data_IF_508616646810
#
_entry.id   IF_508616646810
#
_cell.length_a   1.000
_cell.length_b   1.000
_cell.length_c   1.000
_cell.angle_alpha   90.00
_cell.angle_beta   90.00
_cell.angle_gamma   90.00
#
_symmetry.space_group_name_H-M   'P 1'
#
loop_
_entity.id
_entity.type
_entity.pdbx_description
1 polymer ?
#
# COMPACT_ATOMS: atom_id res chain seq x y z
N UNK A 1 -1.06 -28.51 -12.96
CA UNK A 1 -0.39 -27.34 -12.61
C UNK A 1 -0.95 -27.47 -11.22
N UNK A 2 -0.13 -27.56 -10.09
CA UNK A 2 -0.46 -27.07 -8.80
C UNK A 2 -0.75 -26.42 -7.92
N UNK A 3 -1.95 -26.08 -7.58
CA UNK A 3 -2.55 -24.79 -6.89
C UNK A 3 -2.06 -24.16 -6.30
N UNK A 4 -0.77 -24.42 -4.98
CA UNK A 4 -0.04 -24.04 -4.65
C UNK A 4 0.88 -23.02 -6.04
N UNK A 5 1.60 -23.55 -6.63
CA UNK A 5 2.33 -22.29 -7.51
C UNK A 5 1.18 -21.43 -8.39
N UNK A 6 0.45 -21.47 -8.29
CA UNK A 6 -0.68 -20.48 -8.83
C UNK A 6 -0.85 -19.61 -7.82
N UNK A 7 -1.82 -19.85 -6.28
CA UNK A 7 -1.43 -18.89 -5.41
C UNK A 7 0.12 -18.14 -5.13
N UNK A 8 1.39 -19.05 -4.99
CA UNK A 8 2.43 -18.13 -5.50
C UNK A 8 2.71 -17.11 -5.84
N UNK A 9 2.20 -17.20 -7.12
CA UNK A 9 2.41 -16.36 -8.61
C UNK A 9 1.66 -15.27 -8.52
N UNK A 10 0.36 -15.24 -8.11
CA UNK A 10 -0.85 -14.29 -7.69
C UNK A 10 -0.20 -13.68 -6.50
N UNK A 11 0.53 -14.07 -5.47
CA UNK A 11 0.82 -13.04 -4.30
C UNK A 11 2.30 -12.26 -4.62
N UNK A 12 3.07 -13.17 -5.55
CA UNK A 12 4.45 -11.97 -6.57
C UNK A 12 4.15 -11.15 -6.85
N UNK A 13 2.75 -11.21 -8.00
CA UNK A 13 2.39 -10.32 -8.73
C UNK A 13 1.65 -9.40 -8.34
N UNK A 14 0.85 -9.38 -7.31
CA UNK A 14 0.10 -8.64 -6.34
C UNK A 14 1.31 -7.49 -5.74
N UNK A 15 2.27 -8.11 -4.77
CA UNK A 15 3.02 -7.34 -4.70
C UNK A 15 4.21 -6.80 -5.55
N UNK A 16 4.32 -7.23 -6.50
CA UNK A 16 5.06 -5.88 -7.61
C UNK A 16 4.20 -4.97 -7.79
N UNK A 17 2.64 -5.50 -8.44
CA UNK A 17 1.58 -4.25 -8.70
C UNK A 17 1.81 -3.20 -7.06
N UNK A 18 2.04 -3.55 -6.48
CA UNK A 18 1.77 -2.96 -5.13
C UNK A 18 2.92 -1.55 -4.93
N UNK A 19 4.24 -2.39 -4.90
CA UNK A 19 5.51 -1.55 -5.69
C UNK A 19 5.17 -0.91 -6.17
N UNK A 20 5.28 -0.83 -7.41
CA UNK A 20 4.31 -0.15 -8.86
C UNK A 20 3.80 1.15 -8.45
N UNK A 21 2.41 0.96 -7.83
CA UNK A 21 1.26 1.75 -7.26
C UNK A 21 1.80 3.16 -6.35
N UNK A 22 2.61 2.38 -5.26
CA UNK A 22 3.63 3.55 -4.53
C UNK A 22 4.45 4.32 -5.14
N UNK A 23 5.60 3.99 -5.81
CA UNK A 23 6.15 4.66 -6.68
C UNK A 23 5.39 5.78 -7.58
N UNK A 24 4.14 4.90 -8.48
CA UNK A 24 3.26 6.06 -8.62
C UNK A 24 2.90 6.98 -7.95
N UNK A 25 2.36 6.94 -6.59
CA UNK A 25 1.95 8.16 -5.75
C UNK A 25 2.95 9.01 -5.66
N UNK A 26 4.14 8.55 -5.25
CA UNK A 26 5.42 9.50 -4.50
C UNK A 26 5.69 10.34 -5.82
N UNK A 27 5.20 9.29 -7.47
CA UNK A 27 6.04 10.70 -8.10
C UNK A 27 4.89 11.99 -8.11
N UNK A 28 3.70 11.49 -7.99
CA UNK A 28 2.93 13.07 -7.63
C UNK A 28 3.57 13.88 -7.11
N UNK A 29 4.07 14.11 -5.57
CA UNK A 29 4.80 15.09 -5.47
C UNK A 29 5.65 15.42 -5.92
N UNK A 30 6.28 15.19 -6.91
CA UNK A 30 7.32 16.22 -7.85
C UNK A 30 6.55 16.62 -9.52
N UNK A 31 5.58 15.86 -9.96
CA UNK A 31 4.39 15.99 -10.79
C UNK A 31 3.50 17.22 -10.61
N UNK A 32 3.30 17.41 -9.39
CA UNK A 32 2.54 18.43 -8.80
C UNK A 32 0.79 17.69 -9.34
N UNK A 33 -0.30 18.37 -9.12
CA UNK A 33 -1.44 18.35 -9.41
C UNK A 33 -2.21 17.66 -10.40
N UNK A 34 -1.78 17.86 -11.70
CA UNK A 34 -2.10 16.73 -12.68
C UNK A 34 -1.67 15.33 -12.50
N UNK A 35 -0.62 15.21 -11.96
CA UNK A 35 -0.61 13.56 -11.12
C UNK A 35 -1.88 13.25 -10.31
N UNK A 36 -2.22 14.00 -9.81
CA UNK A 36 -3.29 13.62 -8.61
C UNK A 36 -4.86 13.57 -9.18
N UNK A 37 -4.68 14.46 -10.67
CA UNK A 37 -5.92 13.95 -11.44
C UNK A 37 -5.83 12.46 -12.20
N UNK A 38 -4.67 12.65 -12.92
CA UNK A 38 -4.42 11.19 -13.57
C UNK A 38 -5.10 10.04 -12.06
N UNK A 39 -4.43 10.18 -11.48
CA UNK A 39 -5.04 9.00 -9.79
C UNK A 39 -6.27 9.11 -9.41
N UNK A 40 -7.31 9.96 -10.60
CA UNK A 40 -8.42 10.00 -10.33
C UNK A 40 -8.81 10.28 -8.42
N UNK A 41 -7.57 11.29 -7.68
CA UNK A 41 -7.66 11.92 -6.14
C UNK A 41 -8.87 12.69 -6.17
N UNK A 42 -9.63 12.79 -5.11
CA UNK A 42 -10.83 13.79 -4.61
C UNK A 42 -10.01 14.90 -4.92
N UNK A 43 -11.52 15.93 -5.02
CA UNK A 43 -11.48 17.28 -5.60
C UNK A 43 -10.41 18.31 -4.39
N UNK A 44 -10.75 18.03 -3.03
CA UNK A 44 -9.97 18.40 -1.85
C UNK A 44 -8.35 18.09 -2.18
N UNK A 45 -7.74 17.12 -2.60
CA UNK A 45 -6.69 16.63 -2.43
C UNK A 45 -6.05 17.52 -3.81
N UNK A 46 -6.62 17.26 -4.59
CA UNK A 46 -6.15 18.52 -5.64
C UNK A 46 -6.35 19.86 -5.78
N UNK A 47 -6.84 19.92 -4.84
CA UNK A 47 -6.84 21.96 -4.45
C UNK A 47 -5.96 21.68 -3.63
N UNK A 48 -5.89 20.80 -2.56
CA UNK A 48 -4.33 21.46 -1.71
C UNK A 48 -2.92 20.72 -2.61
N UNK A 49 -2.89 20.01 -3.70
CA UNK A 49 -1.66 20.30 -4.22
C UNK A 49 -1.59 21.30 -5.22
N UNK A 50 -2.83 22.06 -5.58
CA UNK A 50 -2.36 23.42 -6.46
C UNK A 50 -2.36 24.33 -5.44
N UNK A 51 -2.75 24.19 -4.06
CA UNK A 51 -2.72 25.44 -3.27
C UNK A 51 -1.07 25.50 -2.26
N UNK A 52 -0.50 24.75 -2.91
CA UNK A 52 0.81 24.06 -2.21
C UNK A 52 0.98 23.85 -0.58
N UNK A 53 -0.27 23.59 -0.73
CA UNK A 53 -0.52 23.00 1.17
C UNK A 53 0.28 21.37 1.75
N UNK A 54 0.50 21.18 2.74
CA UNK A 54 0.78 19.90 3.05
C UNK A 54 -0.18 18.40 3.32
N UNK A 55 -0.97 19.07 2.79
CA UNK A 55 -1.95 17.69 2.79
C UNK A 55 -1.97 16.69 1.76
N UNK A 56 -1.98 16.88 0.70
CA UNK A 56 -1.72 16.02 -0.64
C UNK A 56 -0.34 15.31 -0.46
N UNK A 57 0.94 16.02 -0.28
CA UNK A 57 1.98 15.28 0.07
C UNK A 57 2.00 14.11 1.53
N UNK A 58 1.63 14.90 2.20
CA UNK A 58 1.38 13.77 3.84
C UNK A 58 0.56 12.47 2.93
N UNK A 59 -0.77 13.07 2.14
CA UNK A 59 -1.59 11.85 1.86
C UNK A 59 -0.79 10.67 1.14
N UNK A 60 -0.42 11.17 0.21
CA UNK A 60 0.87 10.30 -0.56
C UNK A 60 1.34 9.55 0.06
N UNK A 61 2.16 10.23 1.34
CA UNK A 61 3.12 9.53 2.08
C UNK A 61 2.64 8.22 2.78
N UNK A 62 1.54 8.54 3.39
CA UNK A 62 0.54 7.42 4.15
C UNK A 62 0.32 6.59 3.24
N UNK A 63 -0.33 6.81 1.60
CA UNK A 63 -1.28 5.63 0.69
C UNK A 63 0.07 5.00 0.13
N UNK A 64 1.17 5.52 0.33
CA UNK A 64 2.23 4.69 -0.35
C UNK A 64 2.73 3.65 0.63
N UNK A 65 3.11 3.91 1.54
CA UNK A 65 3.50 3.12 2.94
C UNK A 65 2.66 2.39 2.67
N UNK A 66 0.81 2.50 3.06
CA UNK A 66 -0.01 1.22 3.08
C UNK A 66 0.33 0.26 1.93
N UNK A 67 0.33 0.60 0.61
CA UNK A 67 0.66 -0.06 -0.57
C UNK A 67 2.02 -0.92 -0.29
N UNK A 68 3.09 -0.27 0.28
CA UNK A 68 4.21 -0.93 0.79
C UNK A 68 4.17 -2.02 2.01
N UNK A 69 3.38 -1.57 3.20
CA UNK A 69 2.92 -2.87 3.73
C UNK A 69 2.16 -3.84 3.21
N UNK A 70 0.99 -3.96 2.66
CA UNK A 70 0.13 -4.55 2.09
C UNK A 70 0.99 -5.74 0.76
N UNK A 71 1.86 -5.38 -0.23
CA UNK A 71 2.83 -6.14 -1.03
C UNK A 71 3.87 -6.65 0.09
N UNK A 72 4.60 -6.34 1.22
CA UNK A 72 5.39 -6.86 2.45
C UNK A 72 4.31 -7.87 2.94
N UNK A 73 3.08 -7.79 3.29
CA UNK A 73 2.46 -8.74 3.51
C UNK A 73 2.20 -9.97 2.34
N UNK A 74 2.03 -9.80 1.22
CA UNK A 74 1.62 -10.50 0.42
C UNK A 74 3.00 -11.48 -0.20
N UNK A 75 4.12 -10.73 0.05
CA UNK A 75 5.56 -11.58 0.04
C UNK A 75 5.39 -12.50 1.29
N UNK A 76 5.04 -11.89 2.65
CA UNK A 76 5.19 -12.59 4.14
C UNK A 76 4.17 -13.95 4.12
N UNK A 77 3.12 -13.76 3.23
CA UNK A 77 2.53 -15.10 2.68
C UNK A 77 2.51 -15.63 1.57
N UNK A 78 3.12 -15.22 0.62
CA UNK A 78 4.05 -15.95 0.11
C UNK A 78 5.58 -16.79 0.97
N UNK A 79 5.87 -16.65 1.73
CA UNK A 79 6.39 -17.20 2.88
C UNK A 79 7.86 -17.13 2.05
N UNK A 80 8.28 -15.85 1.18
CA UNK A 80 9.40 -15.66 0.80
C UNK A 80 10.14 -14.63 1.77
N UNK A 81 9.24 -13.46 2.93
CA UNK A 81 9.51 -13.03 3.48
C UNK A 81 8.94 -13.54 5.20
N UNK A 82 10.22 -13.54 6.14
CA UNK A 82 9.98 -13.49 7.57
C UNK A 82 8.76 -12.84 8.05
N UNK A 83 7.36 -13.90 8.64
CA UNK A 83 6.44 -13.63 9.22
C UNK A 83 6.31 -11.70 9.71
N UNK A 84 5.82 -11.18 9.52
CA UNK A 84 5.72 -9.46 9.93
C UNK A 84 4.79 -9.91 11.55
N UNK A 85 5.49 -9.14 12.30
CA UNK A 85 4.90 -9.61 13.90
C UNK A 85 3.42 -8.67 13.99
N UNK A 86 2.68 -8.46 12.96
CA UNK A 86 1.30 -7.80 13.10
C UNK A 86 0.63 -9.06 13.45
N UNK A 87 0.46 -9.64 12.74
CA UNK A 87 -0.12 -11.27 12.23
C UNK A 87 -0.51 -11.83 13.47
N UNK A 88 0.69 -11.77 14.26
CA UNK A 88 0.62 -12.16 16.08
C UNK A 88 -0.62 -11.66 16.78
N UNK A 89 0.35 -10.34 16.82
CA UNK A 89 -0.11 -8.88 17.91
C UNK A 89 -1.55 -8.78 17.30
N UNK A 90 -2.08 -8.93 16.83
CA UNK A 90 -4.13 -8.66 15.85
C UNK A 90 -4.74 -9.64 16.42
N UNK A 91 -4.23 -10.87 16.05
CA UNK A 91 -4.63 -12.56 17.10
C UNK A 91 -4.49 -12.50 17.92
N UNK A 92 -3.53 -11.61 19.11
CA UNK A 92 -3.57 -12.18 20.66
C UNK A 92 -4.46 -11.01 21.21
N UNK A 93 -4.86 -9.40 20.80
CA UNK A 93 -5.55 -8.83 20.73
C UNK A 93 -7.03 -9.12 20.72
N UNK A 94 -6.95 -9.98 19.64
CA UNK A 94 -9.05 -10.24 19.48
C UNK A 94 -9.09 -11.29 20.43
N UNK A 95 -8.19 -12.78 20.77
CA UNK A 95 -8.23 -13.52 21.95
C UNK A 95 -8.37 -13.21 23.18
N UNK A 96 -7.17 -11.66 23.67
CA UNK A 96 -7.58 -10.89 24.93
C UNK A 96 -8.85 -10.44 25.02
N UNK A 97 -9.73 -10.27 24.05
CA UNK A 97 -11.08 -9.72 24.18
C UNK A 97 -12.44 -10.44 24.06
N UNK A 98 -11.79 -11.48 23.91
CA UNK A 98 -13.32 -12.89 24.16
C UNK A 98 -12.90 -13.42 25.06
N UNK A 99 -11.87 -13.37 25.91
CA UNK A 99 -11.75 -14.23 27.08
C UNK A 99 -11.91 -13.44 28.50
#
# INVERSE_FOLDING_TARGET
MNNKYLALGMLITFALIAVFTAIAHMSCIYLGPSCYQAQMAPPDLIESAQNGTLLAPIATVIVSALFLICGLFALSAAQIITRLPFLTAASYSISALFN
#
